data_IF_223978956462
#
_entry.id   IF_223978956462
#
_cell.length_a   1.000
_cell.length_b   1.000
_cell.length_c   1.000
_cell.angle_alpha   90.00
_cell.angle_beta   90.00
_cell.angle_gamma   90.00
#
_symmetry.space_group_name_H-M   'P 1'
#
loop_
_entity.id
_entity.type
_entity.pdbx_description
1 polymer ?
#
# COMPACT_ATOMS: atom_id res chain seq x y z
N UNK A 1 -42.37 29.03 24.75
CA UNK A 1 -41.48 29.32 25.53
C UNK A 1 -41.74 27.82 26.38
N UNK A 2 -41.01 26.74 26.26
CA UNK A 2 -40.43 25.62 26.67
C UNK A 2 -39.12 25.72 27.48
N UNK A 3 -39.32 24.77 28.78
CA UNK A 3 -38.11 24.99 29.70
C UNK A 3 -36.77 24.48 29.22
N UNK A 4 -35.80 24.08 30.14
CA UNK A 4 -34.68 24.16 29.86
C UNK A 4 -34.64 22.28 30.43
N UNK A 5 -33.96 21.54 30.11
CA UNK A 5 -33.64 19.95 30.70
C UNK A 5 -32.29 20.01 31.01
N UNK A 6 -31.80 20.17 32.39
CA UNK A 6 -30.57 19.69 32.73
C UNK A 6 -30.71 18.09 33.26
N UNK A 7 -29.57 17.48 33.07
CA UNK A 7 -29.54 16.11 34.11
C UNK A 7 -27.98 15.99 33.71
N UNK A 8 -27.50 16.13 34.89
CA UNK A 8 -26.31 15.44 35.41
C UNK A 8 -25.41 14.73 35.04
N UNK A 9 -23.78 15.04 35.08
CA UNK A 9 -23.04 14.16 35.33
C UNK A 9 -22.84 13.11 36.00
N UNK A 10 -22.35 12.17 35.52
CA UNK A 10 -22.06 10.96 35.53
C UNK A 10 -20.29 10.31 35.73
N UNK A 11 -19.79 10.67 37.32
CA UNK A 11 -18.21 10.07 37.04
C UNK A 11 -17.92 8.46 36.85
N UNK A 12 -17.26 8.14 35.93
CA UNK A 12 -16.69 6.69 36.70
C UNK A 12 -15.09 6.75 36.94
N UNK A 13 -15.24 5.49 37.65
CA UNK A 13 -13.63 5.66 38.46
C UNK A 13 -12.19 5.28 37.69
N UNK A 14 -11.39 5.36 37.99
CA UNK A 14 -10.03 4.93 38.01
C UNK A 14 -9.92 3.69 38.40
N UNK A 15 -9.00 2.74 37.74
CA UNK A 15 -9.19 1.05 37.83
C UNK A 15 -7.51 0.64 37.91
N UNK A 16 -6.41 0.56 38.47
CA UNK A 16 -5.40 0.55 38.84
C UNK A 16 -5.10 -1.06 38.59
N UNK A 17 -4.29 -1.81 37.83
CA UNK A 17 -3.65 -2.98 37.44
C UNK A 17 -2.12 -3.27 38.08
N UNK A 18 -1.78 -4.42 38.46
CA UNK A 18 -0.55 -4.51 39.19
C UNK A 18 0.31 -4.99 37.94
N UNK A 19 1.24 -4.38 38.61
CA UNK A 19 2.35 -5.04 37.62
C UNK A 19 3.21 -6.36 38.20
N UNK A 20 3.22 -7.45 37.65
CA UNK A 20 4.04 -8.52 37.79
C UNK A 20 5.43 -8.66 37.66
N UNK A 21 6.52 -9.06 38.13
CA UNK A 21 8.51 -8.77 37.44
C UNK A 21 7.98 -10.13 37.61
N UNK A 22 8.72 -10.31 36.93
CA UNK A 22 8.81 -11.88 36.20
C UNK A 22 10.05 -12.40 35.20
N UNK A 23 11.31 -12.43 36.10
CA UNK A 23 12.34 -12.15 35.33
C UNK A 23 13.00 -13.86 34.31
N UNK A 24 13.26 -14.00 33.61
CA UNK A 24 13.91 -15.27 32.56
C UNK A 24 14.97 -15.06 31.77
N UNK A 25 15.97 -14.69 31.95
CA UNK A 25 17.48 -14.76 31.26
C UNK A 25 17.63 -16.34 30.82
N UNK A 26 17.92 -16.83 29.28
CA UNK A 26 17.95 -17.51 28.38
C UNK A 26 18.81 -17.53 27.48
N UNK A 27 20.27 -17.59 27.26
CA UNK A 27 21.18 -17.66 26.15
C UNK A 27 21.02 -19.15 25.95
N UNK A 28 20.68 -19.13 24.66
CA UNK A 28 21.12 -20.68 24.03
C UNK A 28 21.22 -20.21 22.53
N UNK A 29 22.40 -20.36 22.04
CA UNK A 29 23.34 -20.24 21.00
C UNK A 29 22.55 -21.62 19.72
N UNK A 30 23.28 -20.91 18.67
CA UNK A 30 23.73 -21.77 17.21
C UNK A 30 23.45 -22.44 16.97
N UNK A 31 22.26 -22.43 15.93
CA UNK A 31 22.83 -23.22 14.62
C UNK A 31 21.21 -23.36 13.66
N UNK A 32 21.58 -22.07 12.73
CA UNK A 32 20.41 -22.27 11.60
C UNK A 32 20.99 -22.84 10.62
N UNK A 33 20.51 -23.16 9.96
CA UNK A 33 20.87 -24.03 8.38
C UNK A 33 20.72 -23.26 7.63
N UNK A 34 21.54 -23.11 6.45
CA UNK A 34 21.73 -22.15 4.80
C UNK A 34 20.97 -22.89 4.48
N UNK A 35 19.70 -22.32 4.33
CA UNK A 35 18.72 -22.48 3.09
C UNK A 35 18.87 -21.67 1.91
N UNK A 36 19.02 -22.32 0.98
CA UNK A 36 19.55 -21.16 -0.44
C UNK A 36 18.30 -20.65 -0.79
N UNK A 37 18.49 -19.31 -0.84
CA UNK A 37 17.38 -18.12 -1.49
C UNK A 37 17.66 -18.51 -2.95
N UNK A 38 16.47 -19.60 -3.38
CA UNK A 38 15.98 -18.77 -4.70
C UNK A 38 15.43 -18.12 -4.75
N UNK A 39 16.16 -17.03 -5.91
CA UNK A 39 16.27 -15.76 -5.92
C UNK A 39 14.95 -15.50 -6.97
N UNK A 40 13.70 -15.40 -5.85
CA UNK A 40 12.37 -15.09 -6.27
C UNK A 40 12.62 -13.39 -6.66
N UNK A 41 12.49 -13.10 -7.78
CA UNK A 41 12.65 -11.71 -8.37
C UNK A 41 11.39 -11.35 -7.34
N UNK A 42 11.00 -10.66 -6.50
CA UNK A 42 9.48 -10.76 -5.76
C UNK A 42 9.03 -9.44 -6.46
N UNK A 43 8.85 -9.47 -7.32
CA UNK A 43 8.02 -8.66 -8.05
C UNK A 43 6.97 -7.71 -7.19
N UNK A 44 7.14 -7.44 -6.22
CA UNK A 44 6.08 -6.89 -4.77
C UNK A 44 7.12 -5.47 -4.66
N UNK A 45 6.95 -4.53 -4.69
CA UNK A 45 7.03 -3.44 -3.99
C UNK A 45 6.22 -2.72 -2.61
N UNK A 46 6.80 -2.38 -1.96
CA UNK A 46 6.00 -1.59 -0.93
C UNK A 46 6.77 -0.85 -0.09
N UNK A 47 6.05 -0.46 0.90
CA UNK A 47 6.37 0.93 1.64
C UNK A 47 5.16 1.83 1.56
N UNK A 48 5.84 3.15 2.94
CA UNK A 48 4.46 3.81 2.77
C UNK A 48 4.48 5.08 2.02
N UNK A 49 2.98 5.78 1.56
CA UNK A 49 2.88 6.51 0.98
C UNK A 49 1.70 7.13 1.21
N UNK A 50 1.15 8.54 0.57
CA UNK A 50 -0.05 8.86 0.60
C UNK A 50 -1.20 8.40 -0.59
N UNK A 51 -2.49 8.09 -0.24
CA UNK A 51 -2.89 7.22 -1.26
C UNK A 51 -4.56 8.07 -0.95
N UNK A 52 -5.11 7.93 -2.59
CA UNK A 52 -6.49 9.21 -2.13
C UNK A 52 -7.24 8.03 -2.88
N UNK A 53 -8.20 7.41 -1.67
CA UNK A 53 -9.35 6.63 -1.87
C UNK A 53 -10.38 7.07 -2.60
N UNK A 54 -10.91 6.85 -3.53
CA UNK A 54 -11.90 6.88 -4.40
C UNK A 54 -13.30 6.79 -4.19
N UNK A 55 -13.94 7.32 -3.92
CA UNK A 55 -15.63 6.99 -2.65
C UNK A 55 -16.35 5.71 -3.79
N UNK A 56 -15.94 6.28 -5.06
CA UNK A 56 -16.96 5.27 -5.29
C UNK A 56 -17.06 3.15 -5.23
N UNK A 57 -15.23 2.88 -5.14
CA UNK A 57 -15.22 1.44 -4.30
C UNK A 57 -15.75 1.07 -2.71
N UNK A 58 -15.97 2.30 -2.18
CA UNK A 58 -16.67 2.31 -0.94
C UNK A 58 -17.95 2.30 -0.85
N UNK A 59 -18.76 2.07 -1.94
CA UNK A 59 -20.10 2.37 -1.98
C UNK A 59 -20.86 1.41 -0.94
N UNK A 60 -20.76 0.03 -0.83
CA UNK A 60 -20.78 -0.48 0.15
C UNK A 60 -21.40 -0.37 1.32
N UNK A 61 -20.21 0.67 1.74
CA UNK A 61 -20.17 0.86 3.32
C UNK A 61 -21.14 2.06 3.45
N UNK A 62 -22.52 1.89 4.22
CA UNK A 62 -23.49 3.11 4.74
C UNK A 62 -22.76 4.59 4.94
N UNK A 63 -23.23 5.19 4.80
CA UNK A 63 -23.39 6.75 5.44
C UNK A 63 -22.06 7.39 6.19
N UNK A 64 -21.19 7.72 5.95
CA UNK A 64 -19.89 8.53 6.30
C UNK A 64 -19.79 9.10 4.70
N UNK A 65 -20.35 10.14 4.88
CA UNK A 65 -19.32 11.25 3.14
C UNK A 65 -17.53 11.53 3.58
N UNK A 66 -17.36 10.12 3.21
CA UNK A 66 -15.57 9.77 3.75
C UNK A 66 -15.13 11.01 2.74
N UNK A 67 -14.60 11.83 3.12
CA UNK A 67 -13.94 13.34 2.42
C UNK A 67 -12.77 12.44 2.13
N UNK A 68 -12.99 12.80 0.64
CA UNK A 68 -11.53 12.85 -0.25
C UNK A 68 -10.66 12.88 0.35
N UNK A 69 -9.93 12.17 0.86
CA UNK A 69 -8.61 13.01 2.17
C UNK A 69 -7.19 11.67 1.73
N UNK A 70 -6.33 12.45 1.69
CA UNK A 70 -5.24 11.68 1.31
C UNK A 70 -4.90 10.87 3.00
N UNK A 71 -4.46 10.01 2.63
CA UNK A 71 -3.93 8.80 3.93
C UNK A 71 -2.13 8.56 3.66
N UNK A 72 -1.59 8.51 4.68
CA UNK A 72 -0.24 7.72 4.94
C UNK A 72 -0.35 6.55 5.13
N UNK A 73 -0.20 5.48 3.69
CA UNK A 73 -0.80 3.94 4.44
C UNK A 73 0.70 2.86 4.00
N UNK A 74 0.04 2.09 4.55
CA UNK A 74 1.29 0.59 3.99
C UNK A 74 0.62 0.33 2.98
N UNK A 75 1.08 0.30 1.59
CA UNK A 75 0.65 0.07 0.32
C UNK A 75 2.23 -0.86 -0.30
N UNK A 76 1.03 -2.30 -0.56
CA UNK A 76 2.18 -2.86 -1.19
C UNK A 76 1.26 -3.18 -2.69
N UNK A 77 2.10 -3.02 -3.68
CA UNK A 77 1.77 -3.45 -5.02
C UNK A 77 2.50 -4.98 -4.83
N UNK A 78 1.56 -5.88 -5.79
CA UNK A 78 2.01 -6.77 -6.22
C UNK A 78 1.73 -6.77 -7.76
N UNK A 79 2.81 -7.20 -8.98
CA UNK A 79 2.73 -7.08 -9.96
C UNK A 79 2.64 -8.32 -10.44
N UNK A 80 1.42 -8.38 -11.76
CA UNK A 80 1.33 -9.97 -12.42
C UNK A 80 1.41 -10.13 -13.54
N UNK A 81 1.90 -11.40 -14.27
CA UNK A 81 2.82 -11.48 -15.20
C UNK A 81 1.17 -12.18 -15.74
N UNK A 82 0.25 -12.13 -16.63
CA UNK A 82 -0.66 -12.28 -18.01
C UNK A 82 -0.30 -13.17 -18.61
N UNK A 83 -0.50 -14.52 -18.53
CA UNK A 83 0.17 -15.32 -19.59
C UNK A 83 -0.40 -15.50 -21.07
N UNK A 84 -1.64 -14.51 -20.94
CA UNK A 84 -2.88 -14.50 -22.42
C UNK A 84 -2.65 -12.70 -22.73
N UNK A 85 -1.81 -11.64 -22.50
CA UNK A 85 -1.74 -10.50 -22.47
C UNK A 85 -0.50 -10.11 -22.21
N UNK A 86 0.22 -9.17 -23.37
CA UNK A 86 1.29 -8.93 -23.20
C UNK A 86 1.22 -7.00 -22.10
N UNK A 87 0.40 -6.93 -21.61
CA UNK A 87 -0.22 -6.08 -20.32
C UNK A 87 0.27 -6.80 -19.46
N UNK A 88 0.62 -6.24 -18.72
CA UNK A 88 1.14 -6.26 -17.41
C UNK A 88 -0.09 -6.03 -16.10
N UNK A 89 -0.53 -6.68 -15.47
CA UNK A 89 -1.84 -6.56 -13.86
C UNK A 89 -0.94 -6.02 -13.40
N UNK A 90 -1.40 -5.25 -11.76
CA UNK A 90 -1.10 -4.76 -10.96
C UNK A 90 -2.10 -5.00 -9.95
N UNK A 91 -1.85 -5.52 -8.49
CA UNK A 91 -2.72 -5.91 -7.41
C UNK A 91 -2.17 -5.02 -5.91
N UNK A 92 -3.04 -3.43 -6.15
CA UNK A 92 -2.21 -2.87 -5.02
C UNK A 92 -3.41 -3.12 -3.78
N UNK A 93 -2.73 -3.28 -2.71
CA UNK A 93 -2.67 -3.58 -1.21
C UNK A 93 -2.88 -2.77 -0.49
N UNK A 94 -3.73 -1.84 0.05
CA UNK A 94 -3.23 -1.15 1.17
C UNK A 94 -3.99 -1.22 2.70
N UNK A 95 -2.71 -0.98 3.53
CA UNK A 95 -3.12 -1.43 4.79
C UNK A 95 -2.52 0.10 5.81
N UNK A 96 -3.32 -0.30 7.08
CA UNK A 96 -2.97 0.90 8.04
C UNK A 96 -1.80 0.75 8.30
N UNK A 97 -0.82 -0.21 8.64
CA UNK A 97 0.36 -0.25 8.96
C UNK A 97 1.22 -1.30 7.89
N UNK A 98 2.43 -1.30 8.22
CA UNK A 98 3.19 -2.92 7.90
C UNK A 98 3.44 -3.85 8.54
N UNK A 99 3.16 -3.76 10.10
CA UNK A 99 2.56 -4.72 10.52
C UNK A 99 1.42 -5.52 10.43
N UNK A 100 0.36 -5.11 9.62
CA UNK A 100 -0.79 -5.45 9.42
C UNK A 100 -1.01 -6.47 7.85
N UNK A 101 0.04 -6.19 7.12
CA UNK A 101 0.48 -7.12 5.98
C UNK A 101 -0.18 -8.50 5.98
N UNK A 102 0.43 -8.88 7.27
CA UNK A 102 0.87 -10.76 7.46
C UNK A 102 -0.30 -11.10 8.56
N UNK A 103 -1.32 -9.88 9.25
CA UNK A 103 -1.91 -10.01 10.16
C UNK A 103 -3.80 -9.92 10.05
N UNK A 104 -3.84 -8.99 9.13
CA UNK A 104 -5.20 -8.60 8.56
C UNK A 104 -5.64 -8.59 7.23
N UNK A 105 -7.02 -8.12 7.08
CA UNK A 105 -7.34 -8.09 5.91
C UNK A 105 -6.87 -6.73 5.41
N UNK A 106 -6.72 -6.20 3.90
CA UNK A 106 -6.38 -4.67 3.15
C UNK A 106 -7.67 -3.87 3.61
N UNK A 107 -7.34 -2.90 4.11
CA UNK A 107 -8.23 -1.56 3.95
C UNK A 107 -8.84 -1.41 2.59
N UNK A 108 -8.13 -1.46 1.58
CA UNK A 108 -8.50 -1.28 0.29
C UNK A 108 -7.72 -2.39 -0.87
N UNK A 109 -8.04 -2.81 -1.60
CA UNK A 109 -7.64 -3.76 -2.87
C UNK A 109 -7.77 -2.69 -3.69
N UNK A 110 -7.07 -2.37 -4.70
CA UNK A 110 -7.58 -2.30 -6.26
C UNK A 110 -6.58 -2.87 -7.44
N UNK A 111 -7.57 -3.33 -8.51
CA UNK A 111 -6.43 -4.10 -8.96
C UNK A 111 -6.59 -3.96 -10.65
N UNK A 112 -5.88 -3.38 -10.68
CA UNK A 112 -5.09 -2.39 -12.35
C UNK A 112 -5.30 -3.78 -13.30
N UNK A 113 -6.35 -3.92 -14.32
CA UNK A 113 -5.60 -4.96 -15.44
C UNK A 113 -5.30 -3.97 -16.28
N UNK A 114 -4.18 -4.59 -17.51
CA UNK A 114 -3.78 -3.75 -19.00
C UNK A 114 -3.80 -2.76 -18.55
N UNK A 115 -2.26 -2.39 -17.28
CA UNK A 115 -1.97 -0.73 -16.74
C UNK A 115 -0.96 -0.67 -18.37
N UNK A 116 -1.22 1.02 -18.98
CA UNK A 116 -1.06 1.21 -19.62
C UNK A 116 0.10 2.76 -19.55
N UNK A 117 -0.29 3.26 -18.28
CA UNK A 117 0.38 4.58 -17.97
C UNK A 117 0.31 4.71 -16.82
N UNK A 118 1.73 5.31 -16.27
CA UNK A 118 2.51 5.89 -15.14
C UNK A 118 2.70 6.93 -15.06
N UNK A 119 2.04 7.95 -14.58
CA UNK A 119 1.98 9.71 -14.70
C UNK A 119 2.12 10.71 -13.71
N UNK A 120 2.67 11.68 -13.66
CA UNK A 120 2.39 13.11 -12.99
C UNK A 120 1.17 13.34 -12.56
N UNK A 121 0.88 12.99 -11.43
CA UNK A 121 -0.89 13.94 -11.02
C UNK A 121 -0.65 14.78 -10.62
N UNK A 122 -1.42 15.99 -11.58
CA UNK A 122 -1.79 17.38 -10.81
C UNK A 122 -2.64 17.45 -8.90
N UNK A 123 -2.19 17.50 -8.47
CA UNK A 123 -2.99 18.12 -7.10
C UNK A 123 -2.34 19.12 -6.56
N UNK A 124 -3.54 19.78 -5.77
CA UNK A 124 -3.03 21.03 -5.07
C UNK A 124 -2.67 20.93 -3.85
N UNK A 125 -3.31 19.65 -3.46
CA UNK A 125 -2.75 19.70 -2.19
C UNK A 125 -1.57 18.47 -1.79
N UNK A 126 -1.52 17.81 -2.85
CA UNK A 126 -0.14 16.91 -3.05
C UNK A 126 0.95 16.74 -4.06
N UNK A 127 1.89 17.82 -4.16
CA UNK A 127 2.76 18.11 -5.17
C UNK A 127 3.44 17.08 -5.68
N UNK A 128 3.43 15.82 -5.23
CA UNK A 128 4.28 14.46 -5.72
C UNK A 128 3.45 13.51 -5.86
N UNK A 129 2.49 13.80 -6.34
CA UNK A 129 1.36 12.65 -6.62
C UNK A 129 1.46 12.00 -8.05
N UNK A 130 0.98 10.64 -8.27
CA UNK A 130 1.40 10.23 -9.34
C UNK A 130 -0.04 9.41 -9.78
N UNK A 131 0.05 8.91 -11.34
CA UNK A 131 -1.41 8.00 -11.03
C UNK A 131 -0.69 6.94 -11.91
N UNK A 132 -1.21 5.68 -11.75
CA UNK A 132 -1.09 4.39 -12.10
C UNK A 132 -2.82 4.50 -12.78
N UNK A 133 -2.48 4.29 -14.57
CA UNK A 133 -3.75 4.03 -15.16
C UNK A 133 -4.09 2.71 -15.53
N UNK A 134 -4.98 1.59 -15.38
CA UNK A 134 -5.27 0.48 -16.31
C UNK A 134 -6.80 0.83 -17.01
N UNK A 135 -7.23 -0.29 -17.33
CA UNK A 135 -8.23 -0.17 -18.54
C UNK A 135 -9.67 0.62 -17.38
N UNK A 136 -9.46 -0.06 -16.56
CA UNK A 136 -10.84 -0.47 -15.36
C UNK A 136 -10.91 0.73 -14.22
N UNK A 137 -9.91 1.28 -13.99
CA UNK A 137 -9.55 2.41 -12.92
C UNK A 137 -7.97 2.58 -12.50
N UNK A 138 -8.44 3.58 -12.19
CA UNK A 138 -6.57 4.37 -11.84
C UNK A 138 -6.61 4.12 -9.95
N UNK A 139 -5.12 4.21 -10.00
CA UNK A 139 -4.52 4.19 -8.67
C UNK A 139 -4.04 5.36 -8.27
N UNK A 140 -3.91 6.06 -7.46
CA UNK A 140 -3.67 8.25 -7.06
C UNK A 140 -2.81 7.99 -5.92
N UNK A 141 -1.45 8.11 -6.07
CA UNK A 141 -0.34 7.76 -4.84
C UNK A 141 0.56 9.13 -4.81
N UNK A 142 0.87 9.28 -3.18
CA UNK A 142 2.16 10.67 -3.42
C UNK A 142 2.98 10.58 -2.77
N UNK A 143 4.09 10.54 -2.98
CA UNK A 143 5.57 10.56 -1.94
C UNK A 143 5.66 11.73 -1.26
N UNK A 144 6.43 12.14 -0.33
CA UNK A 144 6.59 12.60 0.56
C UNK A 144 7.32 13.97 0.19
N UNK A 145 8.23 13.55 -0.80
CA UNK A 145 9.32 14.12 -1.37
C UNK A 145 9.06 13.66 -2.88
N UNK A 146 9.88 14.67 -3.94
CA UNK A 146 10.27 14.22 -4.99
C UNK A 146 11.06 13.34 -5.28
N UNK A 147 12.19 13.04 -4.72
CA UNK A 147 12.90 11.91 -4.96
C UNK A 147 12.21 10.66 -4.45
N UNK A 148 11.57 10.58 -3.43
CA UNK A 148 10.56 8.87 -2.81
C UNK A 148 9.59 8.76 -4.46
N UNK A 149 8.87 10.14 -4.62
CA UNK A 149 7.94 9.93 -5.92
C UNK A 149 8.51 9.01 -7.11
N UNK A 150 9.43 9.84 -7.59
CA UNK A 150 10.57 9.44 -8.69
C UNK A 150 11.39 8.03 -8.48
N UNK A 151 11.89 7.40 -7.41
CA UNK A 151 11.65 6.42 -6.40
C UNK A 151 10.94 5.24 -7.05
N UNK A 152 9.93 5.76 -6.61
CA UNK A 152 8.71 4.99 -6.62
C UNK A 152 8.26 4.77 -8.18
N UNK A 153 7.90 5.78 -8.91
CA UNK A 153 7.60 5.56 -10.11
C UNK A 153 8.66 5.30 -11.18
N UNK A 154 9.89 4.77 -10.80
CA UNK A 154 10.89 4.36 -11.35
C UNK A 154 11.10 2.69 -11.47
N UNK A 155 10.91 2.12 -10.22
CA UNK A 155 10.87 0.81 -9.71
C UNK A 155 9.07 0.29 -10.34
N UNK A 156 8.25 0.55 -10.15
CA UNK A 156 7.00 0.47 -10.95
C UNK A 156 7.21 0.33 -12.61
N UNK A 157 7.98 1.61 -13.32
CA UNK A 157 8.31 1.35 -15.06
C UNK A 157 8.84 0.35 -15.22
N UNK A 158 10.01 0.02 -14.14
CA UNK A 158 10.87 -1.22 -14.48
C UNK A 158 10.30 -2.63 -14.01
N UNK A 159 9.51 -2.54 -13.41
CA UNK A 159 8.45 -3.83 -13.21
C UNK A 159 7.33 -3.95 -14.36
N UNK A 160 6.95 -2.98 -14.40
CA UNK A 160 6.06 -3.53 -15.50
C UNK A 160 6.29 -3.40 -17.53
N UNK A 161 7.37 -2.42 -17.46
CA UNK A 161 7.62 -2.39 -19.00
C UNK A 161 9.38 -3.01 -18.58
N UNK A 162 10.02 -3.94 -18.40
CA UNK A 162 11.20 -4.28 -18.69
C UNK A 162 11.87 -4.03 -19.57
N UNK A 163 12.61 -3.32 -19.88
CA UNK A 163 13.80 -2.82 -21.08
C UNK A 163 14.18 -4.18 -21.31
N UNK A 164 13.36 -4.74 -22.41
CA UNK A 164 14.24 -5.61 -23.08
C UNK A 164 15.63 -5.95 -23.57
N UNK A 165 17.14 -6.43 -22.89
CA UNK A 165 18.16 -6.38 -23.23
C UNK A 165 18.15 -6.67 -25.00
N UNK A 166 18.85 -5.56 -25.92
CA UNK A 166 18.91 -5.58 -27.20
C UNK A 166 20.04 -6.83 -27.58
N UNK A 167 20.13 -7.63 -26.78
CA UNK A 167 21.16 -8.70 -26.90
C UNK A 167 21.35 -9.69 -27.54
N UNK A 168 19.95 -10.49 -27.87
CA UNK A 168 19.56 -11.19 -28.79
C UNK A 168 19.43 -11.52 -30.02
N UNK A 169 19.25 -10.29 -30.54
CA UNK A 169 19.03 -9.98 -31.92
C UNK A 169 20.00 -9.59 -33.05
N UNK A 170 21.79 -10.18 -32.29
CA UNK A 170 22.70 -9.95 -33.01
C UNK A 170 23.76 -10.84 -33.14
N UNK A 171 23.29 -12.24 -33.12
CA UNK A 171 23.73 -12.76 -33.79
C UNK A 171 23.29 -13.64 -34.80
N UNK A 172 24.65 -13.05 -36.14
CA UNK A 172 24.46 -13.14 -37.03
C UNK A 172 24.67 -14.65 -37.65
N UNK A 173 24.85 -15.02 -38.85
CA UNK A 173 24.50 -16.28 -38.85
C UNK A 173 26.14 -16.57 -39.42
#
# INVERSE_FOLDING_TARGET
MSPPNQVSADVKPAKDNPMTVGTKVGSKSASSPVTSQSSDHSRKLRGYLEVKHNPQSLRKTRNRLLKKRWHRQWVVLDFVDTLMSDSPALIARVYGSHLHEDRSLPITTVTLTDVHALHRAQSRSHPFAFSIDGSTQCLVLSGNSETETQQWMKHIRDLLWPRSSPSSLWTKP
#
